data_IF_715485935626
#
_entry.id   IF_715485935626
#
_cell.length_a   1.000
_cell.length_b   1.000
_cell.length_c   1.000
_cell.angle_alpha   90.00
_cell.angle_beta   90.00
_cell.angle_gamma   90.00
#
_symmetry.space_group_name_H-M   'P 1'
#
loop_
_entity.id
_entity.type
_entity.pdbx_description
1 polymer ?
#
# COMPACT_ATOMS: atom_id res chain seq x y z
N UNK A 1 -6.73 -12.28 -5.25
CA UNK A 1 -5.16 -13.49 -4.95
C UNK A 1 -4.57 -13.17 -4.20
N UNK A 2 -3.54 -11.63 -3.64
CA UNK A 2 -2.51 -11.39 -2.48
C UNK A 2 -3.21 -12.19 -0.95
N UNK A 3 -4.30 -11.73 -1.01
CA UNK A 3 -5.13 -12.34 0.58
C UNK A 3 -4.98 -13.91 0.43
N UNK A 4 -5.59 -14.21 -0.41
CA UNK A 4 -5.75 -16.03 -0.76
C UNK A 4 -4.18 -16.55 -0.57
N UNK A 5 -3.37 -16.17 -1.25
CA UNK A 5 -2.38 -16.51 -1.12
C UNK A 5 -1.48 -16.10 0.50
N UNK A 6 -1.31 -14.87 0.69
CA UNK A 6 -0.80 -14.78 2.19
C UNK A 6 -1.50 -15.52 3.34
N UNK A 7 -2.99 -15.87 2.89
CA UNK A 7 -3.59 -17.06 4.02
C UNK A 7 -3.33 -18.35 4.06
N UNK A 8 -2.81 -18.81 2.55
CA UNK A 8 -2.05 -20.15 2.22
C UNK A 8 -0.47 -20.12 3.11
N UNK A 9 0.00 -19.45 2.50
CA UNK A 9 1.15 -19.13 3.72
C UNK A 9 1.54 -18.58 5.08
N UNK A 10 0.20 -18.77 5.62
CA UNK A 10 0.62 -19.04 6.94
C UNK A 10 0.34 -17.28 7.74
N UNK A 11 0.17 -16.52 7.38
CA UNK A 11 0.12 -14.82 6.77
C UNK A 11 1.36 -14.23 7.09
N UNK A 12 2.64 -14.80 6.51
CA UNK A 12 3.38 -14.57 6.27
C UNK A 12 4.06 -13.27 5.25
N UNK A 13 4.81 -12.25 5.66
CA UNK A 13 4.87 -11.00 4.99
C UNK A 13 5.31 -12.01 3.33
N UNK A 14 4.69 -10.69 2.36
CA UNK A 14 4.81 -12.17 0.83
C UNK A 14 6.69 -11.51 0.45
N UNK A 15 7.80 -10.96 0.93
CA UNK A 15 8.64 -11.04 0.78
C UNK A 15 9.47 -12.24 1.90
N UNK A 16 8.85 -12.93 2.10
CA UNK A 16 9.10 -14.38 2.83
C UNK A 16 8.60 -15.90 2.26
N UNK A 17 7.64 -14.84 1.20
CA UNK A 17 6.78 -16.37 0.05
C UNK A 17 7.89 -16.98 -0.64
N UNK A 18 7.65 -18.06 -0.84
CA UNK A 18 8.23 -18.82 -1.93
C UNK A 18 8.89 -18.00 -3.23
N UNK A 19 10.20 -18.13 -3.50
CA UNK A 19 10.66 -16.94 -4.90
C UNK A 19 9.50 -16.93 -6.10
N UNK A 20 9.20 -18.00 -6.38
CA UNK A 20 8.51 -18.38 -7.46
C UNK A 20 7.30 -17.22 -7.40
N UNK A 21 6.33 -17.23 -6.34
CA UNK A 21 4.98 -16.35 -6.11
C UNK A 21 5.81 -15.02 -5.43
N UNK A 22 6.53 -15.06 -5.09
CA UNK A 22 7.13 -13.25 -4.52
C UNK A 22 7.98 -12.76 -5.58
N UNK A 23 8.20 -13.40 -6.37
CA UNK A 23 8.51 -12.64 -7.86
C UNK A 23 7.53 -12.71 -9.12
N UNK A 24 6.37 -13.17 -8.30
CA UNK A 24 5.37 -13.10 -9.91
C UNK A 24 5.16 -13.95 -10.90
N UNK A 25 6.10 -15.05 -11.18
CA UNK A 25 6.76 -15.74 -12.30
C UNK A 25 4.78 -15.93 -12.98
N UNK A 26 4.61 -15.80 -14.13
CA UNK A 26 3.53 -16.08 -14.86
C UNK A 26 2.93 -17.14 -14.84
N UNK A 27 3.95 -18.74 -14.32
CA UNK A 27 3.47 -19.93 -14.34
C UNK A 27 2.92 -19.97 -12.66
N UNK A 28 3.34 -19.53 -11.63
CA UNK A 28 3.32 -19.44 -9.99
C UNK A 28 1.89 -18.61 -10.39
N UNK A 29 1.80 -17.61 -10.47
CA UNK A 29 0.69 -16.90 -10.77
C UNK A 29 -0.66 -17.87 -11.10
N UNK A 30 -0.31 -18.36 -12.52
CA UNK A 30 -1.44 -19.15 -12.50
C UNK A 30 -1.83 -20.27 -11.97
N UNK A 31 -0.67 -21.33 -11.45
CA UNK A 31 -0.83 -22.24 -10.28
C UNK A 31 -1.70 -21.71 -9.35
N UNK A 32 -1.14 -20.50 -8.82
CA UNK A 32 -1.77 -20.14 -7.57
C UNK A 32 -3.24 -20.19 -7.55
N UNK A 33 -3.50 -19.04 -9.05
CA UNK A 33 -4.94 -18.35 -9.09
C UNK A 33 -5.94 -20.03 -9.62
N UNK A 34 -5.57 -20.84 -9.74
CA UNK A 34 -6.28 -22.19 -9.54
C UNK A 34 -6.44 -22.82 -7.99
N UNK A 35 -5.14 -23.52 -7.32
CA UNK A 35 -5.17 -23.31 -6.13
C UNK A 35 -6.08 -22.62 -5.28
N UNK A 36 -6.11 -20.87 -5.42
CA UNK A 36 -6.41 -20.58 -4.35
C UNK A 36 -8.68 -19.97 -4.96
N UNK A 37 -8.62 -20.82 -5.74
CA UNK A 37 -9.58 -20.16 -6.76
C UNK A 37 -11.31 -19.66 -5.69
N UNK A 38 -11.27 -20.51 -4.58
CA UNK A 38 -12.64 -20.41 -3.55
C UNK A 38 -12.34 -19.24 -2.66
N UNK A 39 -11.04 -19.32 -2.72
CA UNK A 39 -10.50 -18.07 -1.28
C UNK A 39 -10.42 -16.89 -2.15
N UNK A 40 -9.77 -16.72 -3.33
CA UNK A 40 -10.19 -15.79 -3.97
C UNK A 40 -11.52 -15.20 -4.72
N UNK A 41 -12.44 -16.01 -4.45
CA UNK A 41 -13.89 -15.82 -4.77
C UNK A 41 -14.40 -15.45 -3.40
N UNK A 42 -13.91 -15.69 -2.22
CA UNK A 42 -14.50 -15.39 -0.84
C UNK A 42 -13.91 -13.66 -0.73
N UNK A 43 -12.62 -13.62 -0.95
CA UNK A 43 -12.43 -12.33 -0.87
C UNK A 43 -12.64 -11.02 -1.53
N UNK A 44 -12.95 -11.57 -3.06
CA UNK A 44 -13.69 -11.11 -3.94
C UNK A 44 -15.65 -10.57 -3.46
N UNK A 45 -15.93 -11.35 -2.90
CA UNK A 45 -18.05 -11.20 -2.46
C UNK A 45 -17.46 -10.53 -1.21
N UNK A 46 -16.40 -10.54 -0.20
CA UNK A 46 -16.54 -9.94 0.94
C UNK A 46 -16.24 -8.14 0.26
N UNK A 47 -15.33 -7.59 -0.73
CA UNK A 47 -15.23 -6.66 -1.35
C UNK A 47 -16.34 -6.10 -1.65
N UNK A 48 -17.07 -7.14 -2.53
CA UNK A 48 -18.60 -6.80 -3.09
C UNK A 48 -19.86 -6.27 -2.26
N UNK A 49 -19.93 -7.27 -0.73
CA UNK A 49 -20.66 -6.59 0.26
C UNK A 49 -20.40 -5.33 0.55
N UNK A 50 -18.75 -5.19 1.21
CA UNK A 50 -18.12 -4.15 1.76
C UNK A 50 -18.86 -2.51 0.64
N UNK A 51 -18.90 -3.03 -0.43
CA UNK A 51 -19.43 -1.76 -1.78
C UNK A 51 -20.71 -1.34 -1.45
N UNK A 52 -21.09 -2.48 -1.23
CA UNK A 52 -23.02 -2.41 -1.72
C UNK A 52 -23.14 -1.96 -0.10
N UNK A 53 -22.44 -1.85 0.79
CA UNK A 53 -22.85 -1.55 2.30
C UNK A 53 -22.28 -0.31 2.09
N UNK A 54 -21.43 0.11 1.79
CA UNK A 54 -20.70 1.26 2.11
C UNK A 54 -21.24 2.35 1.30
N UNK A 55 -21.66 2.14 -0.09
CA UNK A 55 -22.38 2.87 -0.82
C UNK A 55 -23.93 2.83 -0.23
N UNK A 56 -24.57 2.18 0.12
CA UNK A 56 -25.95 3.00 0.81
C UNK A 56 -25.62 3.00 2.07
N UNK A 57 -24.65 3.52 2.56
CA UNK A 57 -24.18 4.15 4.09
C UNK A 57 -24.12 6.28 3.63
N UNK A 58 -23.12 5.70 2.66
CA UNK A 58 -22.57 7.03 2.40
C UNK A 58 -24.08 7.69 1.35
N UNK A 59 -24.87 7.34 0.59
CA UNK A 59 -25.88 7.56 0.12
C UNK A 59 -26.82 8.44 1.55
N UNK A 60 -27.16 7.26 2.41
CA UNK A 60 -28.00 7.85 3.42
C UNK A 60 -27.30 9.11 3.82
N UNK A 61 -25.72 9.32 4.78
CA UNK A 61 -25.34 10.12 4.86
C UNK A 61 -25.47 11.39 4.16
N UNK A 62 -24.92 10.98 2.64
CA UNK A 62 -25.10 12.78 2.11
C UNK A 62 -26.75 13.34 1.95
N UNK A 63 -27.62 12.65 2.06
CA UNK A 63 -29.17 12.62 2.41
C UNK A 63 -29.38 13.45 3.22
N UNK A 64 -28.84 13.32 4.25
CA UNK A 64 -28.73 14.03 5.81
C UNK A 64 -28.10 15.43 5.62
N UNK A 65 -27.54 15.69 4.67
CA UNK A 65 -26.39 16.81 4.03
C UNK A 65 -24.79 16.79 5.00
N UNK A 66 -24.84 14.83 5.67
CA UNK A 66 -23.30 14.99 6.28
C UNK A 66 -22.39 14.56 5.22
N UNK A 67 -21.18 14.81 4.68
CA UNK A 67 -19.98 14.47 3.84
C UNK A 67 -19.18 13.82 4.97
N UNK A 68 -18.87 12.65 4.28
CA UNK A 68 -17.96 11.92 4.97
C UNK A 68 -16.24 12.44 4.31
N UNK A 69 -15.73 12.24 5.49
CA UNK A 69 -13.92 13.06 4.91
C UNK A 69 -13.23 11.54 5.68
N UNK A 70 -12.58 11.05 4.36
CA UNK A 70 -11.21 9.93 4.30
C UNK A 70 -10.06 10.09 4.67
N UNK A 71 -9.04 9.55 5.23
CA UNK A 71 -8.00 9.68 5.44
C UNK A 71 -7.13 9.31 4.40
N UNK A 72 -5.79 8.95 3.76
CA UNK A 72 -5.31 8.14 2.57
C UNK A 72 -3.65 8.52 3.14
N UNK A 73 -3.07 7.62 3.87
CA UNK A 73 -1.28 7.69 4.07
C UNK A 73 -1.18 8.03 3.04
N UNK A 74 0.00 8.89 3.01
CA UNK A 74 1.02 8.65 1.48
C UNK A 74 2.04 7.19 1.61
N UNK A 75 2.26 6.90 2.07
CA UNK A 75 2.70 5.54 1.68
C UNK A 75 1.91 4.33 2.52
N UNK A 76 2.59 2.98 1.51
CA UNK A 76 1.84 1.72 1.87
C UNK A 76 2.29 1.40 2.70
N UNK A 77 1.99 0.32 3.16
CA UNK A 77 2.79 -1.22 4.18
C UNK A 77 3.58 -1.80 2.96
N UNK A 78 4.96 -2.30 3.78
CA UNK A 78 5.87 -3.07 2.55
C UNK A 78 5.08 -4.19 2.41
N UNK A 79 4.35 -5.37 3.54
CA UNK A 79 3.66 -6.09 3.62
C UNK A 79 1.74 -6.06 2.83
N UNK A 80 2.11 -5.60 1.49
CA UNK A 80 0.89 -5.37 1.39
C UNK A 80 0.54 -5.42 -0.59
N UNK A 81 -0.51 -5.84 -0.85
CA UNK A 81 -0.97 -6.31 -2.24
C UNK A 81 -0.14 -5.31 -2.95
N UNK A 82 -0.22 -3.87 -2.91
CA UNK A 82 0.33 -2.87 -4.00
C UNK A 82 1.60 -3.07 -3.90
N UNK A 83 2.31 -3.65 -2.95
CA UNK A 83 4.23 -3.79 -3.30
C UNK A 83 4.55 -4.66 -3.70
N UNK A 84 3.44 -5.90 -3.36
CA UNK A 84 3.67 -7.09 -4.11
C UNK A 84 3.29 -6.81 -6.03
N UNK A 85 2.28 -6.20 -6.07
CA UNK A 85 1.89 -6.08 -7.67
C UNK A 85 2.65 -5.34 -8.15
N UNK A 86 3.23 -4.44 -7.45
CA UNK A 86 3.74 -3.28 -8.67
C UNK A 86 5.08 -2.89 -7.82
N UNK A 87 6.04 -4.19 -7.36
CA UNK A 87 7.43 -3.38 -6.83
C UNK A 87 8.28 -2.73 -7.32
N UNK A 88 8.60 -2.57 -9.23
CA UNK A 88 8.88 -1.82 -9.37
C UNK A 88 8.53 0.31 -9.36
N UNK A 89 7.38 0.31 -8.78
CA UNK A 89 6.94 1.84 -8.12
C UNK A 89 7.47 1.59 -6.83
N UNK A 90 8.32 1.47 -6.01
CA UNK A 90 8.67 1.67 -5.29
C UNK A 90 10.28 1.14 -5.10
N UNK A 91 11.29 2.01 -3.76
CA UNK A 91 12.56 2.10 -3.47
C UNK A 91 12.79 0.25 -3.35
N UNK A 92 13.37 -0.84 -4.01
CA UNK A 92 13.22 -2.35 -3.53
C UNK A 92 14.56 -2.30 -4.59
N UNK A 93 15.58 -3.18 -3.89
CA UNK A 93 16.52 -3.59 -4.71
C UNK A 93 16.10 -5.14 -5.36
N UNK A 94 17.02 -6.05 -6.39
CA UNK A 94 16.47 -6.85 -6.74
C UNK A 94 16.04 -8.36 -6.14
N UNK A 95 15.98 -8.11 -4.79
CA UNK A 95 15.29 -9.54 -3.97
C UNK A 95 13.83 -8.56 -3.50
N UNK A 96 13.75 -7.40 -4.03
CA UNK A 96 12.67 -6.57 -3.30
C UNK A 96 12.81 -6.16 -1.79
N UNK A 97 14.00 -6.21 -1.36
CA UNK A 97 13.96 -5.44 0.03
C UNK A 97 14.39 -4.05 0.07
N UNK A 98 13.38 -2.97 0.72
CA UNK A 98 13.47 -1.93 0.85
C UNK A 98 15.41 -1.52 1.16
N UNK A 99 15.21 -0.85 0.00
CA UNK A 99 16.94 0.19 0.13
C UNK A 99 17.05 1.22 1.00
N UNK A 100 15.96 2.10 1.20
CA UNK A 100 15.36 2.94 2.17
C UNK A 100 14.03 3.04 3.07
N UNK A 101 13.66 3.43 3.73
CA UNK A 101 12.20 3.61 4.05
C UNK A 101 11.73 5.37 4.99
N UNK A 102 10.66 5.28 4.61
CA UNK A 102 9.77 6.54 5.54
C UNK A 102 10.18 6.95 6.71
N UNK A 103 9.79 8.07 6.87
CA UNK A 103 10.23 8.32 8.05
C UNK A 103 10.00 10.13 8.65
N UNK A 104 10.43 10.58 9.86
CA UNK A 104 10.69 12.01 10.06
C UNK A 104 12.16 12.14 10.72
N UNK A 105 12.49 13.47 10.21
CA UNK A 105 13.51 13.75 11.36
C UNK A 105 13.40 13.82 12.54
N UNK A 106 14.56 13.62 13.35
CA UNK A 106 14.38 13.70 15.10
C UNK A 106 13.84 15.03 15.09
N UNK A 107 13.16 15.94 16.05
CA UNK A 107 12.69 17.27 16.31
C UNK A 107 12.51 17.08 17.99
N UNK A 108 11.38 18.30 18.16
CA UNK A 108 11.40 18.77 19.75
C UNK A 108 10.50 17.72 20.86
N UNK A 109 9.93 16.74 19.78
CA UNK A 109 8.81 15.59 20.49
C UNK A 109 9.20 14.23 20.30
N UNK A 110 10.22 14.14 19.20
CA UNK A 110 11.07 12.98 19.19
C UNK A 110 12.35 12.82 18.94
N UNK A 111 13.31 12.43 19.89
CA UNK A 111 15.17 12.71 19.76
C UNK A 111 15.25 11.84 18.77
N UNK A 112 14.74 10.61 18.34
CA UNK A 112 15.11 9.77 17.60
C UNK A 112 14.10 9.96 16.64
N UNK A 113 13.54 11.04 16.31
CA UNK A 113 12.72 11.02 14.86
C UNK A 113 11.74 9.67 15.04
N UNK A 114 10.85 9.75 13.83
CA UNK A 114 10.30 8.54 13.91
C UNK A 114 10.28 7.83 12.58
N UNK A 115 10.58 6.41 12.53
CA UNK A 115 10.87 5.37 11.79
C UNK A 115 9.13 4.85 11.35
N UNK A 116 9.59 4.87 10.22
CA UNK A 116 7.65 4.51 9.82
C UNK A 116 7.62 3.52 9.27
N UNK A 117 8.88 2.28 8.51
CA UNK A 117 9.31 1.51 7.83
C UNK A 117 8.21 1.50 6.62
N UNK A 118 7.74 2.39 6.32
CA UNK A 118 7.11 2.24 4.59
C UNK A 118 7.95 2.49 3.30
N UNK A 119 8.04 1.67 2.53
CA UNK A 119 9.19 1.78 1.31
C UNK A 119 8.71 3.38 0.94
N UNK A 120 9.78 3.48 0.26
CA UNK A 120 9.67 5.15 -0.78
C UNK A 120 8.93 4.70 -2.09
N UNK A 121 8.33 5.75 -2.64
CA UNK A 121 8.40 5.44 -4.31
C UNK A 121 9.58 5.87 -5.09
N UNK A 122 9.62 4.95 -6.40
CA UNK A 122 10.42 5.52 -7.20
C UNK A 122 9.22 6.47 -7.88
N UNK A 123 9.21 7.87 -7.71
CA UNK A 123 8.69 9.00 -8.29
C UNK A 123 9.32 9.14 -10.28
N UNK A 124 9.73 8.87 -10.66
CA UNK A 124 10.58 8.87 -11.71
C UNK A 124 10.04 7.76 -12.42
N UNK A 125 10.28 6.44 -11.80
CA UNK A 125 9.28 5.33 -12.99
C UNK A 125 7.93 5.75 -12.50
N UNK A 126 6.64 6.11 -11.48
CA UNK A 126 5.70 6.49 -11.84
C UNK A 126 5.54 7.81 -12.46
N UNK A 127 6.15 8.63 -12.95
CA UNK A 127 6.16 9.51 -14.22
C UNK A 127 6.13 8.91 -15.04
N UNK A 128 6.90 7.98 -15.58
CA UNK A 128 6.48 7.28 -17.26
C UNK A 128 5.17 6.81 -17.42
N UNK A 129 4.15 6.76 -16.71
CA UNK A 129 3.19 6.76 -17.00
C UNK A 129 2.00 7.28 -16.70
N UNK A 130 2.31 8.57 -16.44
CA UNK A 130 1.60 9.96 -16.13
C UNK A 130 0.87 9.50 -14.55
N UNK A 131 1.85 9.04 -13.88
CA UNK A 131 1.37 8.72 -11.96
C UNK A 131 0.25 7.86 -11.74
N UNK A 132 -0.05 6.87 -13.00
CA UNK A 132 -1.27 5.96 -13.28
C UNK A 132 -1.61 5.48 -12.06
N UNK A 133 -0.52 5.03 -11.20
CA UNK A 133 -1.14 4.05 -9.70
C UNK A 133 -1.66 5.02 -8.62
N UNK A 134 -1.23 6.34 -8.70
CA UNK A 134 -1.68 7.18 -7.74
C UNK A 134 -2.87 8.36 -8.15
N UNK A 135 -2.94 7.80 -9.45
CA UNK A 135 -4.43 8.53 -9.80
C UNK A 135 -5.66 7.16 -9.60
N UNK A 136 -5.32 6.33 -9.72
CA UNK A 136 -5.97 4.86 -9.60
C UNK A 136 -6.69 4.89 -7.63
N UNK A 137 -5.21 4.95 -7.56
CA UNK A 137 -5.73 5.00 -5.69
C UNK A 137 -6.26 6.17 -5.09
N UNK A 138 -6.19 7.60 -5.57
CA UNK A 138 -6.96 9.07 -5.28
C UNK A 138 -8.72 8.34 -5.71
N UNK A 139 -8.72 8.36 -6.93
CA UNK A 139 -9.93 7.53 -7.27
C UNK A 139 -10.77 6.57 -6.89
N UNK A 140 -10.16 5.99 -6.10
CA UNK A 140 -10.54 4.56 -5.52
C UNK A 140 -11.19 4.98 -3.96
N UNK A 141 -10.12 5.76 -3.42
CA UNK A 141 -10.51 6.54 -2.16
C UNK A 141 -11.90 7.33 -2.12
N UNK A 142 -11.80 8.54 -3.57
CA UNK A 142 -13.08 9.76 -3.21
C UNK A 142 -14.07 8.71 -4.15
N UNK A 143 -14.18 6.94 -3.99
CA UNK A 143 -15.55 6.83 -4.25
C UNK A 143 -15.80 5.90 -2.73
N UNK A 144 -15.36 5.91 -2.05
CA UNK A 144 -15.69 5.59 -0.74
C UNK A 144 -15.84 7.08 0.44
N UNK A 145 -15.04 7.92 -0.11
CA UNK A 145 -15.48 9.28 0.81
C UNK A 145 -16.07 10.85 -0.18
N UNK A 146 -16.68 12.03 0.84
CA UNK A 146 -16.66 13.09 -0.41
C UNK A 146 -15.89 14.54 -0.52
N UNK A 147 -14.45 14.05 1.03
CA UNK A 147 -13.01 14.60 0.73
C UNK A 147 -12.15 13.55 1.43
N UNK A 148 -11.05 13.73 0.90
CA UNK A 148 -10.07 12.89 1.16
C UNK A 148 -8.74 13.93 1.63
N UNK A 149 -8.40 13.65 2.91
CA UNK A 149 -7.18 14.11 3.38
C UNK A 149 -6.00 13.16 2.96
N UNK A 150 -5.02 13.87 2.44
CA UNK A 150 -3.89 12.92 2.53
C UNK A 150 -2.83 13.15 3.82
N UNK A 151 -2.17 12.65 4.16
CA UNK A 151 -1.61 12.83 5.26
C UNK A 151 -0.19 12.65 4.78
N UNK A 152 0.77 13.51 5.32
CA UNK A 152 2.19 13.60 5.01
C UNK A 152 1.74 14.26 3.68
N UNK A 153 1.08 15.46 3.41
CA UNK A 153 1.24 15.88 2.04
C UNK A 153 2.46 16.21 1.23
N UNK A 154 3.54 16.96 2.41
CA UNK A 154 4.76 17.31 2.04
C UNK A 154 5.26 16.40 1.36
N UNK A 155 5.46 15.09 1.59
CA UNK A 155 6.09 13.75 0.99
C UNK A 155 5.90 13.62 -0.45
N UNK A 156 4.79 14.48 -1.19
CA UNK A 156 4.83 14.48 -2.52
C UNK A 156 5.85 15.43 -2.78
N UNK A 157 6.79 16.37 -2.38
CA UNK A 157 6.87 17.27 -2.59
C UNK A 157 8.86 16.43 -2.50
N UNK A 158 9.15 16.73 -0.91
CA UNK A 158 10.16 16.02 -0.32
C UNK A 158 9.93 15.17 0.72
N UNK A 159 10.59 13.98 0.93
CA UNK A 159 10.46 13.38 1.83
C UNK A 159 11.76 13.00 2.64
N UNK A 160 11.58 12.37 3.64
CA UNK A 160 12.81 11.62 5.01
C UNK A 160 12.88 10.52 4.81
N UNK A 161 14.16 10.12 4.14
CA UNK A 161 14.59 8.95 3.60
C UNK A 161 15.93 8.31 4.97
N UNK A 162 15.29 7.04 5.73
CA UNK A 162 15.80 6.32 6.78
C UNK A 162 16.43 4.94 6.13
N UNK A 163 17.81 4.77 6.13
CA UNK A 163 18.70 3.39 5.63
C UNK A 163 17.82 1.98 6.03
N UNK A 164 17.63 1.61 5.45
CA UNK A 164 16.72 0.70 5.96
C UNK A 164 17.73 -0.47 6.64
N UNK A 165 16.62 -1.15 7.71
CA UNK A 165 17.56 -1.84 8.72
C UNK A 165 18.19 -0.87 9.95
N UNK A 166 17.63 0.61 10.06
CA UNK A 166 18.32 1.34 11.19
C UNK A 166 17.32 0.99 11.73
N UNK A 167 17.58 1.37 13.27
CA UNK A 167 16.51 1.11 14.68
C UNK A 167 15.95 2.62 14.76
N UNK A 168 16.64 3.54 14.37
CA UNK A 168 15.92 5.10 14.59
C UNK A 168 15.77 5.87 13.29
N UNK A 169 15.28 6.97 13.22
CA UNK A 169 15.21 8.10 11.98
C UNK A 169 16.55 8.98 12.06
N UNK A 170 17.62 8.68 13.43
CA UNK A 170 18.89 9.71 12.90
C UNK A 170 19.75 9.57 11.96
N UNK A 171 19.85 8.55 11.31
CA UNK A 171 20.59 8.78 10.29
C UNK A 171 19.84 8.94 8.77
N UNK A 172 18.85 9.38 9.24
CA UNK A 172 17.89 9.97 7.45
C UNK A 172 18.61 11.09 7.22
N UNK A 173 17.93 11.25 5.48
CA UNK A 173 18.84 12.08 5.07
C UNK A 173 17.03 12.65 4.02
#
# INVERSE_FOLDING_TARGET
LYMAVKAKMGLKPWNEWDEEIRMRRPEALKKWRAQCAEDISYYIFVQYLFFEQWGKLKKYANKKGVKIIGDAPIYVAMDSADVWARPELFQLDENNVPTEVAGCPPDAFSEDGQLWGNPLYRWDEMAKDGFSWWLKRLKANLTLVDVLRIDHFRGLESYYAIPYGDATAKNGR
#
